data_IF_583822080970
#
_entry.id   IF_583822080970
#
_cell.length_a   1.000
_cell.length_b   1.000
_cell.length_c   1.000
_cell.angle_alpha   90.00
_cell.angle_beta   90.00
_cell.angle_gamma   90.00
#
_symmetry.space_group_name_H-M   'P 1'
#
loop_
_entity.id
_entity.type
_entity.pdbx_description
1 polymer ?
#
# COMPACT_ATOMS: atom_id res chain seq x y z
N UNK A 1 -18.44 -11.84 28.48
CA UNK A 1 -16.69 -11.40 28.14
C UNK A 1 -16.45 -10.99 29.06
N UNK A 2 -16.46 -9.71 29.91
CA UNK A 2 -16.49 -9.18 30.47
C UNK A 2 -16.37 -9.21 32.00
N UNK A 3 -18.20 -9.55 31.92
CA UNK A 3 -18.40 -9.72 33.21
C UNK A 3 -18.17 -11.32 33.52
N UNK A 4 -17.17 -12.22 32.51
CA UNK A 4 -16.53 -13.49 32.84
C UNK A 4 -15.41 -13.24 33.09
N UNK A 5 -14.92 -12.13 33.66
CA UNK A 5 -13.37 -11.96 33.47
C UNK A 5 -12.65 -11.21 32.21
N UNK A 6 -12.73 -11.57 31.38
CA UNK A 6 -11.52 -11.25 30.04
C UNK A 6 -11.36 -9.93 30.07
N UNK A 7 -10.11 -9.89 29.86
CA UNK A 7 -9.60 -8.75 28.70
C UNK A 7 -9.44 -8.90 27.49
N UNK A 8 -10.18 -7.73 26.97
CA UNK A 8 -10.72 -7.35 25.47
C UNK A 8 -9.87 -6.42 24.68
N UNK A 9 -8.72 -6.87 23.66
CA UNK A 9 -8.04 -6.21 23.29
C UNK A 9 -8.66 -5.91 21.53
N UNK A 10 -8.45 -4.56 21.18
CA UNK A 10 -9.59 -4.18 19.85
C UNK A 10 -8.19 -3.30 19.35
N UNK A 11 -7.82 -3.95 18.03
CA UNK A 11 -6.72 -3.10 17.12
C UNK A 11 -7.32 -3.14 15.59
N UNK A 12 -6.30 -3.26 15.17
CA UNK A 12 -6.60 -2.35 13.51
C UNK A 12 -5.20 -3.19 13.09
N UNK A 13 -5.12 -3.29 11.74
CA UNK A 13 -3.71 -3.95 10.69
C UNK A 13 -3.30 -2.56 9.98
N UNK A 14 -4.06 -2.01 9.86
CA UNK A 14 -3.78 -0.44 9.61
C UNK A 14 -4.42 0.78 9.09
N UNK A 15 -4.08 1.58 9.07
CA UNK A 15 -4.92 2.86 8.63
C UNK A 15 -5.01 2.57 7.11
N UNK A 16 -5.66 4.23 7.18
CA UNK A 16 -5.94 4.75 5.58
C UNK A 16 -4.91 6.37 5.34
N UNK A 17 -5.01 6.36 4.15
CA UNK A 17 -4.68 8.04 4.31
C UNK A 17 -5.60 8.27 2.77
N UNK A 18 -6.08 9.91 2.86
CA UNK A 18 -6.45 10.69 1.56
C UNK A 18 -5.16 10.95 0.70
N UNK A 19 -5.59 9.96 -0.61
CA UNK A 19 -4.18 10.24 -1.81
C UNK A 19 -4.65 10.41 -3.44
N UNK A 20 -3.89 11.39 -3.89
CA UNK A 20 -3.90 12.03 -5.18
C UNK A 20 -3.50 10.82 -6.34
N UNK A 21 -4.23 10.30 -7.14
CA UNK A 21 -3.66 9.81 -8.52
C UNK A 21 -2.54 10.78 -9.19
N UNK A 22 -2.03 9.51 -9.84
CA UNK A 22 -0.63 10.08 -10.37
C UNK A 22 -0.70 9.74 -11.81
N UNK A 23 -2.06 9.09 -12.20
CA UNK A 23 -2.26 8.24 -13.82
C UNK A 23 -2.73 7.18 -13.36
N UNK A 24 -3.23 6.43 -14.12
CA UNK A 24 -3.50 4.67 -14.16
C UNK A 24 -2.63 3.78 -15.14
N UNK A 25 -1.62 2.99 -14.81
CA UNK A 25 -1.15 1.95 -15.84
C UNK A 25 -1.70 1.28 -16.31
N UNK A 26 -1.85 1.13 -18.02
CA UNK A 26 -3.05 0.29 -18.54
C UNK A 26 -2.18 -0.77 -18.50
N UNK A 27 -1.72 -1.21 -17.62
CA UNK A 27 -0.86 -3.05 -17.75
C UNK A 27 -1.83 -3.92 -18.19
N UNK A 28 -2.87 -4.28 -18.20
CA UNK A 28 -3.52 -5.17 -18.12
C UNK A 28 -3.83 -6.57 -17.61
N UNK A 29 -3.26 -7.36 -17.98
CA UNK A 29 -2.47 -8.98 -17.03
C UNK A 29 -0.85 -8.61 -16.56
N UNK A 30 -0.55 -7.45 -17.16
CA UNK A 30 0.85 -7.95 -17.09
C UNK A 30 1.48 -7.10 -15.01
N UNK A 31 0.51 -6.61 -14.53
CA UNK A 31 0.76 -6.08 -13.25
C UNK A 31 0.07 -7.43 -12.79
N UNK A 32 0.69 -8.20 -11.25
CA UNK A 32 0.26 -8.81 -10.39
C UNK A 32 -1.12 -8.54 -9.83
N UNK A 33 -0.80 -7.22 -9.05
CA UNK A 33 -1.92 -6.91 -8.48
C UNK A 33 -2.74 -5.20 -8.92
N UNK A 34 -4.03 -5.22 -8.63
CA UNK A 34 -4.77 -4.00 -8.96
C UNK A 34 -4.51 -2.77 -7.45
N UNK A 35 -3.68 -3.14 -6.45
CA UNK A 35 -3.25 -1.95 -5.53
C UNK A 35 -3.19 -0.80 -5.95
N UNK A 36 -4.06 0.37 -5.18
CA UNK A 36 -3.77 1.70 -5.45
C UNK A 36 -2.47 2.12 -5.10
N UNK A 37 -1.72 1.49 -4.31
CA UNK A 37 -0.38 2.09 -3.45
C UNK A 37 0.61 1.16 -3.73
N UNK A 38 0.57 0.40 -4.62
CA UNK A 38 1.76 -0.63 -4.80
C UNK A 38 1.43 -1.48 -6.06
N UNK A 39 2.48 -1.71 -7.14
CA UNK A 39 1.82 -2.51 -8.45
C UNK A 39 3.14 -3.84 -8.25
N UNK A 40 3.10 -4.87 -8.53
CA UNK A 40 3.97 -5.77 -8.63
C UNK A 40 3.97 -6.32 -10.05
N UNK A 41 5.57 -6.58 -10.27
CA UNK A 41 6.00 -7.09 -11.50
C UNK A 41 6.90 -8.55 -10.97
N UNK A 42 6.61 -9.13 -12.29
CA UNK A 42 7.77 -10.52 -12.39
C UNK A 42 8.64 -10.06 -13.03
N UNK A 43 8.46 -8.96 -13.83
CA UNK A 43 9.88 -8.83 -14.68
C UNK A 43 10.38 -7.07 -14.31
N UNK A 44 11.83 -6.84 -14.25
CA UNK A 44 12.42 -5.32 -13.76
C UNK A 44 12.07 -4.53 -15.05
N UNK A 45 12.78 -5.09 -16.19
CA UNK A 45 12.45 -4.23 -17.73
C UNK A 45 10.58 -3.90 -17.41
N UNK A 46 9.45 -4.49 -17.60
CA UNK A 46 8.37 -4.23 -16.98
C UNK A 46 8.41 -3.24 -16.14
N UNK A 47 8.54 -3.86 -14.87
CA UNK A 47 8.64 -2.21 -13.22
C UNK A 47 9.14 -0.89 -14.22
N UNK A 48 11.18 -1.23 -14.55
CA UNK A 48 10.86 0.23 -15.14
C UNK A 48 10.76 0.89 -16.15
N UNK A 49 9.79 -0.06 -17.20
CA UNK A 49 9.22 1.07 -18.77
C UNK A 49 8.16 1.66 -17.96
N UNK A 50 7.11 1.04 -16.89
CA UNK A 50 5.85 1.83 -16.23
C UNK A 50 6.31 3.34 -15.38
N UNK A 51 7.83 2.70 -14.50
CA UNK A 51 8.21 3.59 -13.57
C UNK A 51 8.75 4.94 -14.45
N UNK A 52 9.34 5.04 -16.20
CA UNK A 52 9.63 5.60 -16.67
C UNK A 52 8.47 6.96 -16.99
N UNK A 53 7.34 6.21 -17.28
CA UNK A 53 6.40 6.84 -17.26
C UNK A 53 5.18 7.62 -16.44
N UNK A 54 5.71 6.76 -15.42
CA UNK A 54 4.82 7.36 -13.81
C UNK A 54 6.76 7.70 -12.75
N UNK A 55 7.32 8.77 -13.27
CA UNK A 55 8.31 8.84 -12.60
C UNK A 55 8.34 9.46 -10.78
N UNK A 56 7.08 9.87 -10.11
CA UNK A 56 6.78 9.81 -8.82
C UNK A 56 6.76 8.63 -8.12
N UNK A 57 7.65 7.58 -8.81
CA UNK A 57 7.09 6.28 -8.01
C UNK A 57 8.74 6.22 -7.28
N UNK A 58 9.06 4.93 -6.50
CA UNK A 58 9.89 4.21 -5.92
C UNK A 58 9.39 2.64 -6.23
N UNK A 59 10.71 2.32 -7.05
CA UNK A 59 10.88 0.68 -7.10
C UNK A 59 11.61 -0.02 -6.14
N UNK A 60 10.44 -0.96 -5.42
CA UNK A 60 11.67 -1.79 -4.86
C UNK A 60 11.70 -3.08 -4.92
N UNK A 61 12.73 -3.39 -4.65
CA UNK A 61 13.83 -4.86 -5.33
C UNK A 61 14.50 -4.77 -3.87
N UNK A 62 14.86 -6.17 -3.75
CA UNK A 62 16.58 -6.63 -3.39
C UNK A 62 16.74 -6.39 -2.04
N UNK A 63 15.69 -6.55 -1.34
CA UNK A 63 15.59 -6.24 0.29
C UNK A 63 15.50 -7.59 1.71
N UNK A 64 15.97 -8.44 0.46
CA UNK A 64 15.26 -9.69 1.29
C UNK A 64 14.03 -10.09 1.91
N UNK A 65 13.44 -8.95 2.00
CA UNK A 65 11.85 -9.41 2.33
C UNK A 65 11.29 -9.63 1.14
N UNK A 66 11.35 -9.17 -0.52
CA UNK A 66 10.69 -9.53 -1.45
C UNK A 66 10.76 -10.77 -2.05
N UNK A 67 10.31 -11.55 -2.81
CA UNK A 67 10.34 -12.75 -3.56
C UNK A 67 12.16 -12.25 -4.24
N UNK A 68 12.81 -13.17 -4.83
CA UNK A 68 13.59 -12.63 -6.13
C UNK A 68 13.12 -11.97 -7.42
N UNK A 69 12.24 -12.76 -7.42
CA UNK A 69 11.97 -12.46 -9.10
C UNK A 69 10.66 -11.47 -8.93
N UNK A 70 10.67 -10.59 -8.00
CA UNK A 70 9.24 -9.45 -7.40
C UNK A 70 10.09 -8.16 -7.83
N UNK A 71 9.47 -7.05 -8.11
CA UNK A 71 9.34 -5.80 -8.23
C UNK A 71 7.89 -5.50 -7.53
N UNK A 72 8.40 -4.02 -6.92
CA UNK A 72 7.66 -3.26 -6.07
C UNK A 72 7.69 -1.71 -7.10
N UNK A 73 6.66 -1.23 -7.53
CA UNK A 73 6.42 -0.32 -8.04
C UNK A 73 5.50 0.37 -6.80
N UNK A 74 5.59 1.71 -6.28
CA UNK A 74 4.81 1.72 -5.45
C UNK A 74 4.85 3.64 -5.47
N UNK A 75 3.76 4.73 -5.75
CA UNK A 75 3.95 5.94 -5.77
C UNK A 75 4.21 6.61 -4.68
N UNK A 76 5.21 8.00 -4.41
CA UNK A 76 5.98 8.48 -3.30
C UNK A 76 5.02 9.47 -2.77
N UNK A 77 5.19 9.14 -1.48
CA UNK A 77 4.26 9.96 -0.33
C UNK A 77 2.80 9.61 -0.81
N UNK A 78 1.88 10.61 -0.99
CA UNK A 78 0.36 10.50 -1.11
C UNK A 78 -0.14 9.98 -2.22
N UNK A 79 1.06 9.75 -2.89
CA UNK A 79 0.60 9.61 -4.52
C UNK A 79 -0.44 7.70 -4.59
N UNK A 80 -1.04 8.32 -5.58
CA UNK A 80 -1.69 6.88 -5.97
C UNK A 80 -1.87 6.21 -7.35
N UNK A 81 -1.95 4.47 -7.94
CA UNK A 81 -2.14 4.25 -9.34
C UNK A 81 -4.10 4.28 -9.00
N UNK A 82 -4.13 5.96 -9.75
CA UNK A 82 -5.87 6.47 -9.84
C UNK A 82 -5.67 7.01 -11.10
N UNK A 83 -6.51 7.59 -11.79
CA UNK A 83 -6.18 8.95 -12.96
C UNK A 83 -6.25 10.08 -12.18
N UNK A 84 -5.22 10.95 -13.17
CA UNK A 84 -4.76 11.87 -12.74
C UNK A 84 -5.42 13.16 -12.01
N UNK A 85 -5.08 13.28 -10.69
CA UNK A 85 -6.02 14.33 -9.96
C UNK A 85 -6.77 13.68 -9.29
N UNK A 86 -7.16 12.47 -9.41
CA UNK A 86 -8.45 11.69 -8.81
C UNK A 86 -8.05 11.78 -6.88
N UNK A 87 -9.11 12.23 -6.26
CA UNK A 87 -8.71 12.02 -4.63
C UNK A 87 -9.33 10.61 -4.20
N UNK A 88 -8.63 10.04 -3.36
CA UNK A 88 -8.75 8.14 -3.13
C UNK A 88 -8.57 8.29 -1.87
N UNK A 89 -9.50 7.31 -0.82
CA UNK A 89 -8.84 7.10 -0.07
C UNK A 89 -8.46 5.04 0.02
N UNK A 90 -7.21 5.27 0.30
CA UNK A 90 -6.31 3.64 0.51
C UNK A 90 -5.67 3.83 1.55
N UNK A 91 -5.08 2.23 1.33
CA UNK A 91 -3.97 1.76 2.24
C UNK A 91 -2.87 1.38 1.25
N UNK A 92 -1.71 0.77 2.19
CA UNK A 92 -0.57 -0.19 1.55
C UNK A 92 0.51 0.39 0.91
N UNK A 93 0.83 1.58 1.05
CA UNK A 93 1.85 2.53 0.41
C UNK A 93 3.07 2.34 1.34
N UNK A 94 3.77 3.52 1.34
CA UNK A 94 4.82 3.72 2.39
C UNK A 94 4.82 4.85 3.36
N UNK A 95 3.41 5.44 4.02
CA UNK A 95 3.05 6.41 4.85
C UNK A 95 3.34 5.88 6.21
N UNK A 96 3.56 6.57 6.56
CA UNK A 96 3.56 6.55 8.29
C UNK A 96 1.73 6.54 8.75
N UNK A 97 1.28 7.21 8.75
CA UNK A 97 0.04 7.51 8.81
C UNK A 97 -1.14 6.15 8.64
N UNK A 98 -0.79 5.10 7.66
CA UNK A 98 -1.12 3.48 7.08
C UNK A 98 -0.22 3.04 7.98
N UNK A 99 0.17 2.81 9.33
CA UNK A 99 0.76 2.48 10.44
C UNK A 99 0.61 2.92 11.73
N UNK A 100 0.27 4.03 11.90
CA UNK A 100 -0.28 4.40 13.23
C UNK A 100 -1.96 3.76 13.38
N UNK A 101 -2.58 2.91 14.35
CA UNK A 101 -3.59 1.97 14.77
C UNK A 101 -3.73 2.49 16.21
N UNK A 102 -5.54 2.17 15.67
CA UNK A 102 -5.41 1.93 17.38
C UNK A 102 -5.16 1.00 18.23
N UNK A 103 -4.80 0.76 19.20
CA UNK A 103 -4.83 -0.29 20.26
C UNK A 103 -5.61 0.04 21.98
N UNK A 104 -6.67 -0.87 21.69
CA UNK A 104 -7.76 -0.17 22.97
C UNK A 104 -7.62 -1.80 23.74
N UNK A 105 -7.52 -1.63 25.27
CA UNK A 105 -7.80 -2.42 26.00
C UNK A 105 -8.76 -2.67 26.51
N UNK A 106 -10.18 -3.09 26.71
CA UNK A 106 -11.18 -3.00 27.22
C UNK A 106 -11.33 -4.24 28.99
N UNK A 107 -11.41 -3.44 29.72
CA UNK A 107 -10.91 -3.97 31.21
C UNK A 107 -12.56 -3.73 32.17
N UNK A 108 -13.10 -5.23 32.68
CA UNK A 108 -14.49 -4.56 33.82
C UNK A 108 -13.36 -3.67 34.36
N UNK A 109 -14.46 -2.42 35.02
CA UNK A 109 -14.39 -1.10 35.98
C UNK A 109 -13.59 -1.92 37.46
#
# INVERSE_FOLDING_TARGET
MLESGYTVTLTSDHGHVEATGIGQPQEGVVAVSRSKRARLYNSEDLARNVQANYPVTILWHADKLLPADLWVLMPQGRGAFAPLGELVVSHGGLTLEEMIVPLVTITQR
#
